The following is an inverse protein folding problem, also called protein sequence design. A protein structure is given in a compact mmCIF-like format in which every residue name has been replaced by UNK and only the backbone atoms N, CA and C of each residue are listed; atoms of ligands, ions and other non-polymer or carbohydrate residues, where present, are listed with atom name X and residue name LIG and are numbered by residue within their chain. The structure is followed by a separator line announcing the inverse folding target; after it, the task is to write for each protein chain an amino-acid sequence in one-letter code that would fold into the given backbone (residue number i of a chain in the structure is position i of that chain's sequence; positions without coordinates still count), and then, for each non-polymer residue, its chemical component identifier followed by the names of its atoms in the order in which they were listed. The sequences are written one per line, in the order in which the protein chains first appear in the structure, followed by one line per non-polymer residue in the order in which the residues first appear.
data_IF_761716006212
#
_entry.id   IF_761716006212
#
_cell.length_a   1.000
_cell.length_b   1.000
_cell.length_c   1.000
_cell.angle_alpha   90.00
_cell.angle_beta   90.00
_cell.angle_gamma   90.00
#
_symmetry.space_group_name_H-M   'P 1'
#
loop_
_entity.id
_entity.type
_entity.pdbx_description
1 polymer ?
#
# COMPACT_ATOMS: atom_id res chain seq x y z
N UNK A 1 -26.89 19.22 -17.12
CA UNK A 1 -25.66 19.09 -17.34
C UNK A 1 -24.51 19.24 -16.83
N UNK A 2 -24.14 19.92 -16.69
CA UNK A 2 -23.32 20.11 -15.69
C UNK A 2 -22.69 18.88 -14.60
N UNK A 3 -24.23 18.87 -13.14
CA UNK A 3 -24.02 18.17 -12.73
C UNK A 3 -23.13 16.64 -12.93
N UNK A 4 -23.87 16.71 -14.18
CA UNK A 4 -23.49 15.18 -14.68
C UNK A 4 -22.26 14.91 -15.28
N UNK A 5 -22.11 15.76 -16.07
CA UNK A 5 -20.10 15.92 -16.62
C UNK A 5 -19.33 16.11 -15.28
N UNK A 6 -19.72 16.57 -14.11
CA UNK A 6 -18.57 16.67 -13.25
C UNK A 6 -18.77 15.14 -12.05
N UNK A 7 -19.73 14.48 -11.79
CA UNK A 7 -19.88 13.52 -11.64
C UNK A 7 -19.23 12.42 -12.54
N UNK A 8 -19.64 12.57 -13.84
CA UNK A 8 -18.55 11.34 -14.74
C UNK A 8 -17.04 11.52 -14.51
N UNK A 9 -16.48 12.91 -14.35
CA UNK A 9 -15.31 13.54 -14.36
C UNK A 9 -14.53 12.82 -12.68
N UNK A 10 -15.19 12.42 -11.95
CA UNK A 10 -15.08 12.78 -10.39
C UNK A 10 -14.84 11.21 -10.79
N UNK A 11 -15.93 10.02 -11.26
CA UNK A 11 -15.84 8.35 -11.64
C UNK A 11 -14.55 8.16 -12.17
N UNK A 12 -14.31 9.27 -13.73
CA UNK A 12 -13.21 8.78 -14.30
C UNK A 12 -11.83 8.87 -13.02
N UNK A 13 -11.58 9.92 -12.74
CA UNK A 13 -10.63 10.53 -11.47
C UNK A 13 -10.70 8.92 -10.56
N UNK A 14 -11.42 8.79 -9.95
CA UNK A 14 -11.32 7.78 -8.74
C UNK A 14 -11.03 6.45 -9.35
N UNK A 15 -11.46 6.10 -10.47
CA UNK A 15 -10.88 4.94 -11.47
C UNK A 15 -9.53 5.42 -11.57
N UNK A 16 -9.07 6.20 -12.05
CA UNK A 16 -7.95 6.22 -12.63
C UNK A 16 -6.87 6.13 -11.70
N UNK A 17 -6.99 6.83 -10.36
CA UNK A 17 -6.44 6.85 -9.05
C UNK A 17 -6.17 5.40 -8.50
N UNK A 18 -7.57 4.52 -8.19
CA UNK A 18 -7.71 3.32 -7.84
C UNK A 18 -6.83 2.33 -8.91
N UNK A 19 -6.47 2.37 -10.05
CA UNK A 19 -6.01 1.97 -11.54
C UNK A 19 -4.75 1.71 -11.29
N UNK A 20 -4.22 3.26 -11.42
CA UNK A 20 -2.88 3.14 -10.94
C UNK A 20 -2.69 2.94 -9.62
N UNK A 21 -2.99 2.95 -8.56
CA UNK A 21 -2.73 2.49 -6.98
C UNK A 21 -2.68 1.04 -6.68
N UNK A 22 -3.41 0.17 -7.18
CA UNK A 22 -3.44 -1.12 -7.04
C UNK A 22 -3.43 -2.37 -8.35
N UNK A 23 -3.09 -1.49 -9.65
CA UNK A 23 -3.50 -2.47 -10.48
C UNK A 23 -1.70 -2.30 -11.24
N UNK A 24 -1.61 -0.83 -11.40
CA UNK A 24 0.12 -0.66 -11.96
C UNK A 24 1.21 -0.31 -11.02
N UNK A 25 2.13 -1.26 -11.85
CA UNK A 25 3.29 -1.55 -10.67
C UNK A 25 3.96 -0.42 -10.64
N UNK A 26 3.97 0.37 -11.95
CA UNK A 26 4.65 1.39 -12.16
C UNK A 26 4.50 2.80 -12.00
N UNK A 27 4.98 3.62 -10.28
CA UNK A 27 5.14 4.92 -10.34
C UNK A 27 5.46 6.05 -11.25
N UNK A 28 4.55 6.46 -12.39
CA UNK A 28 5.27 7.30 -13.36
C UNK A 28 4.96 8.73 -12.64
N UNK A 29 5.95 9.16 -12.51
CA UNK A 29 6.13 10.40 -11.19
C UNK A 29 5.36 11.69 -11.88
N UNK A 30 4.80 12.06 -13.20
CA UNK A 30 4.19 13.01 -13.46
C UNK A 30 2.61 13.14 -13.82
N UNK A 31 1.92 12.26 -13.00
CA UNK A 31 0.45 12.42 -13.06
C UNK A 31 0.26 12.96 -11.26
N UNK A 32 -1.10 13.87 -10.95
CA UNK A 32 -1.64 14.18 -9.84
C UNK A 32 -2.65 12.81 -9.53
N UNK A 33 -1.51 11.97 -7.97
CA UNK A 33 -2.62 11.17 -7.38
C UNK A 33 -2.98 11.45 -6.24
N UNK A 34 -3.85 10.87 -5.76
CA UNK A 34 -4.55 11.43 -4.48
C UNK A 34 -4.01 10.39 -3.49
N UNK A 35 -3.32 8.94 -3.43
CA UNK A 35 -3.04 8.46 -2.64
C UNK A 35 -2.08 9.03 -1.98
N UNK A 36 -0.62 9.27 -2.76
CA UNK A 36 0.42 9.97 -2.06
C UNK A 36 0.90 10.82 -1.91
N UNK A 37 -0.51 11.64 -2.02
CA UNK A 37 -0.33 12.97 -1.27
C UNK A 37 -0.95 12.79 0.13
N UNK A 38 -2.28 12.26 -0.07
CA UNK A 38 -2.99 11.68 1.22
C UNK A 38 -2.16 11.06 2.48
N UNK A 39 -1.59 10.01 1.62
CA UNK A 39 -0.52 9.20 2.73
C UNK A 39 0.93 10.15 3.11
N UNK A 40 1.52 10.54 2.09
CA UNK A 40 2.89 10.79 2.49
C UNK A 40 2.87 12.28 3.40
N UNK A 41 2.21 13.26 2.59
CA UNK A 41 2.17 14.61 2.63
C UNK A 41 1.01 15.00 3.97
N UNK A 42 -0.13 14.71 4.01
CA UNK A 42 -1.36 14.63 4.79
C UNK A 42 -1.34 14.02 6.28
N UNK A 43 -1.61 12.96 5.99
CA UNK A 43 -1.60 11.90 7.23
C UNK A 43 -0.24 11.63 7.74
N UNK A 44 0.80 11.25 6.81
CA UNK A 44 2.20 10.96 7.78
C UNK A 44 2.65 11.92 8.74
N UNK A 45 2.60 13.46 8.73
CA UNK A 45 2.85 14.02 9.44
C UNK A 45 2.81 14.59 10.96
N UNK A 46 0.86 14.53 11.28
CA UNK A 46 0.23 14.86 12.30
C UNK A 46 0.69 13.49 12.75
N UNK A 47 0.17 11.96 11.90
CA UNK A 47 0.11 10.94 12.93
C UNK A 47 1.58 10.30 13.24
N UNK A 48 3.01 11.11 12.64
CA UNK A 48 4.16 10.81 13.40
C UNK A 48 4.42 11.79 14.60
N UNK A 49 3.71 13.12 14.50
CA UNK A 49 3.99 14.20 15.58
C UNK A 49 3.05 13.78 16.55
N UNK A 50 1.93 12.85 16.34
CA UNK A 50 1.11 12.37 17.44
C UNK A 50 1.46 10.86 18.38
N UNK A 51 2.36 10.42 17.47
CA UNK A 51 2.90 8.49 17.89
C UNK A 51 4.45 9.12 18.35
N UNK A 52 5.11 10.59 18.24
CA UNK A 52 6.57 10.49 18.85
C UNK A 52 6.46 11.03 19.86
N UNK A 53 5.13 11.82 20.84
CA UNK A 53 4.45 12.05 22.29
C UNK A 53 4.34 11.22 23.05
N UNK A 54 4.61 9.36 22.58
CA UNK A 54 4.34 8.29 23.19
C UNK A 54 5.74 8.28 23.79
N UNK A 55 5.66 8.12 25.50
CA UNK A 55 6.97 8.06 26.12
C UNK A 55 7.56 6.43 25.73
N UNK A 56 6.59 5.41 26.20
CA UNK A 56 6.72 4.07 25.71
C UNK A 56 7.09 3.92 24.41
N UNK A 57 8.48 2.92 24.25
CA UNK A 57 8.94 2.68 23.11
C UNK A 57 8.44 1.70 22.52
N UNK A 58 7.67 0.76 22.76
CA UNK A 58 6.59 -0.24 22.78
C UNK A 58 5.47 0.32 21.87
N UNK A 59 4.93 0.93 22.45
CA UNK A 59 3.23 1.39 22.20
C UNK A 59 3.39 2.35 21.02
N UNK A 60 4.44 3.14 21.00
CA UNK A 60 4.85 3.48 19.83
C UNK A 60 5.27 3.43 18.34
N UNK A 61 6.59 2.52 19.05
CA UNK A 61 6.48 1.16 17.52
C UNK A 61 5.05 1.14 16.47
N UNK A 62 4.45 0.09 17.70
CA UNK A 62 3.06 -0.27 17.24
C UNK A 62 2.54 0.87 16.77
N UNK A 63 1.69 1.80 17.53
CA UNK A 63 0.91 2.99 16.55
C UNK A 63 1.52 3.19 15.30
N UNK A 64 2.81 2.99 15.25
CA UNK A 64 3.86 3.78 14.08
C UNK A 64 3.79 2.42 13.21
N UNK A 65 3.76 1.28 13.27
CA UNK A 65 2.90 0.42 12.72
C UNK A 65 1.95 0.20 11.56
N UNK A 66 0.95 0.60 12.71
CA UNK A 66 -0.73 0.07 12.40
C UNK A 66 -0.78 1.29 11.18
N UNK A 67 0.18 2.79 10.87
CA UNK A 67 -0.04 3.51 9.84
C UNK A 67 -0.86 3.14 8.48
N UNK A 68 0.24 2.11 8.41
CA UNK A 68 -0.08 2.01 6.70
C UNK A 68 -1.74 0.99 6.95
N UNK A 69 -1.67 0.06 7.64
CA UNK A 69 -3.33 -0.41 7.53
C UNK A 69 -3.93 0.85 7.84
N UNK A 70 -4.24 1.81 8.39
CA UNK A 70 -5.08 2.55 8.70
C UNK A 70 -5.61 3.39 7.91
N UNK A 71 -4.50 3.73 7.07
CA UNK A 71 -4.08 4.49 5.95
C UNK A 71 -4.95 4.37 4.08
N UNK A 72 -4.35 2.67 4.58
CA UNK A 72 -5.21 1.93 2.92
C UNK A 72 -6.15 1.81 3.66
N UNK A 73 -7.07 1.51 4.72
CA UNK A 73 -8.57 1.71 4.56
C UNK A 73 -9.06 3.50 4.65
N UNK A 74 -8.33 4.09 5.06
CA UNK A 74 -8.93 5.76 4.25
C UNK A 74 -8.74 6.19 3.13
N UNK A 75 -7.94 5.29 2.52
CA UNK A 75 -7.69 5.38 1.25
C UNK A 75 -9.09 4.81 0.54
N UNK A 76 -9.45 3.63 1.07
CA UNK A 76 -11.14 2.86 0.40
C UNK A 76 -12.24 3.64 0.82
N UNK A 77 -11.92 4.67 1.73
CA UNK A 77 -13.29 5.18 2.06
C UNK A 77 -13.48 6.06 1.61
N UNK A 78 -12.50 6.90 0.86
CA UNK A 78 -12.18 8.52 0.19
C UNK A 78 -12.37 8.01 -0.98
N UNK A 79 -11.74 6.97 -1.65
CA UNK A 79 -12.53 6.51 -3.16
C UNK A 79 -13.81 6.26 -3.28
N UNK A 80 -14.60 5.67 -1.77
CA UNK A 80 -15.97 5.00 -1.68
C UNK A 80 -16.79 6.24 -1.82
N UNK A 81 -16.36 7.25 -1.01
CA UNK A 81 -16.91 8.62 -0.90
C UNK A 81 -16.99 9.63 -1.86
N UNK A 82 -15.94 9.42 -2.73
CA UNK A 82 -16.11 10.32 -4.03
C UNK A 82 -16.85 9.16 -4.99
N UNK A 83 -16.92 8.31 -5.16
CA UNK A 83 -17.82 7.57 -5.92
C UNK A 83 -19.44 7.89 -5.60
N UNK A 84 -19.58 8.09 -4.39
CA UNK A 84 -20.97 8.34 -3.90
C UNK A 84 -21.37 10.10 -4.21
N UNK A 85 -20.53 10.81 -3.55
CA UNK A 85 -20.05 12.09 -4.31
C UNK A 85 -20.62 11.99 -6.02
N UNK A 86 -20.01 11.65 -6.81
CA UNK A 86 -20.12 11.63 -8.40
C UNK A 86 -21.04 10.90 -8.99
N UNK A 87 -21.81 9.55 -8.44
CA UNK A 87 -22.52 8.77 -9.08
C UNK A 87 -23.93 10.01 -8.68
N UNK A 88 -23.90 10.41 -7.30
CA UNK A 88 -24.62 11.52 -7.00
C UNK A 88 -24.77 12.71 -7.20
N UNK A 89 -24.00 13.54 -7.98
CA UNK A 89 -24.08 14.39 -8.79
C UNK A 89 -24.72 13.64 -10.30
N UNK A 90 -24.51 12.56 -10.43
CA UNK A 90 -25.33 11.95 -11.86
C UNK A 90 -26.66 12.19 -11.47
N UNK A 91 -27.12 11.36 -10.40
CA UNK A 91 -28.58 10.88 -9.84
C UNK A 91 -29.30 12.19 -10.07
N UNK A 92 -28.64 13.29 -9.38
CA UNK A 92 -29.46 14.90 -9.20
C UNK A 92 -29.67 14.92 -10.52
N UNK A 93 -28.50 14.83 -11.45
CA UNK A 93 -29.27 15.35 -13.17
C UNK A 93 -30.49 14.70 -13.54
N UNK A 94 -30.42 13.24 -13.03
CA UNK A 94 -31.58 12.19 -13.47
C UNK A 94 -32.35 12.33 -12.14
N UNK A 95 -32.73 13.08 -11.24
CA UNK A 95 -33.73 13.44 -10.59
C UNK A 95 -35.52 13.09 -10.98
N UNK A 96 -35.38 13.85 -12.02
CA UNK A 96 -37.10 13.83 -12.81
C UNK A 96 -37.60 12.24 -12.69
N UNK A 97 -36.51 11.46 -12.95
CA UNK A 97 -36.22 9.92 -13.70
C UNK A 97 -36.61 8.60 -12.51
N UNK A 98 -36.56 9.22 -11.76
CA UNK A 98 -36.74 8.68 -10.12
C UNK A 98 -38.16 8.41 -8.97
N UNK A 99 -38.70 7.23 -8.83
CA UNK A 99 -39.66 7.23 -7.75
C UNK A 99 -39.36 6.94 -6.51
N UNK A 100 -39.83 7.96 -5.51
CA UNK A 100 -40.26 9.29 -5.55
C UNK A 100 -39.29 10.02 -6.30
N UNK A 101 -39.82 11.16 -6.75
CA UNK A 101 -39.11 12.06 -7.43
C UNK A 101 -37.71 12.98 -6.56
N UNK A 102 -36.69 12.74 -6.62
CA UNK A 102 -35.46 13.47 -5.54
C UNK A 102 -35.62 15.10 -5.51
N UNK A 103 -36.04 15.83 -4.63
CA UNK A 103 -36.06 17.00 -4.17
C UNK A 103 -34.62 17.83 -3.48
N UNK A 104 -34.27 16.50 -2.93
CA UNK A 104 -32.87 17.30 -1.78
C UNK A 104 -31.41 16.79 -2.92
N UNK A 105 -30.29 17.02 -3.07
CA UNK A 105 -28.53 16.67 -3.50
C UNK A 105 -28.44 15.72 -2.60
N UNK A 106 -28.62 15.43 -0.78
CA UNK A 106 -28.94 14.37 -0.24
C UNK A 106 -29.38 13.15 -0.35
N UNK A 107 -30.98 13.03 -0.76
CA UNK A 107 -31.49 12.04 -1.20
C UNK A 107 -30.79 11.64 -2.70
N UNK A 108 -29.63 12.34 -3.46
CA UNK A 108 -29.47 12.14 -4.57
C UNK A 108 -28.54 10.81 -3.93
N UNK A 109 -27.04 11.71 -2.81
CA UNK A 109 -26.34 10.72 -2.43
C UNK A 109 -26.73 9.56 -1.65
N UNK A 110 -28.01 9.68 -0.80
CA UNK A 110 -28.34 8.55 -0.05
C UNK A 110 -28.46 7.66 -1.17
N UNK A 111 -29.56 7.76 -2.39
CA UNK A 111 -29.75 6.60 -3.35
C UNK A 111 -28.50 6.20 -4.17
N UNK A 112 -27.15 7.18 -4.62
CA UNK A 112 -25.62 6.42 -4.85
C UNK A 112 -24.94 5.47 -3.79
N UNK A 113 -24.88 5.89 -2.03
CA UNK A 113 -24.99 5.40 -1.44
C UNK A 113 -25.44 3.92 -1.36
N UNK A 114 -26.64 4.22 -0.92
CA UNK A 114 -27.65 2.66 -1.49
C UNK A 114 -27.21 1.83 -2.47
N UNK A 115 -27.15 2.26 -3.54
CA UNK A 115 -26.79 1.64 -5.12
C UNK A 115 -25.45 0.95 -5.06
N UNK A 116 -24.65 1.62 -4.74
CA UNK A 116 -22.61 1.34 -5.10
C UNK A 116 -22.96 0.47 -3.30
N UNK A 117 -23.28 0.88 -2.36
CA UNK A 117 -22.69 -0.02 -1.70
C UNK A 117 -24.32 -1.70 -1.38
N UNK A 118 -24.64 -1.57 -2.98
CA UNK A 118 -25.99 -2.87 -3.07
C UNK A 118 -26.28 -2.82 -1.78
N UNK A 119 -26.91 -1.81 -1.09
CA UNK A 119 -28.06 -2.14 -0.15
C UNK A 119 -29.87 -2.42 -0.83
N UNK A 120 -29.75 -1.49 -1.55
CA UNK A 120 -30.96 -1.32 -2.48
C UNK A 120 -32.33 -1.45 -1.51
N UNK A 121 -32.43 -0.42 -0.52
CA UNK A 121 -33.88 -0.47 0.25
C UNK A 121 -35.09 -0.60 -0.37
N UNK A 122 -35.37 -0.20 -1.34
CA UNK A 122 -35.83 0.38 -2.62
C UNK A 122 -36.99 0.98 -2.30
N UNK A 123 -37.04 1.90 -1.38
CA UNK A 123 -37.53 3.46 -1.35
C UNK A 123 -37.63 4.97 -2.43
N UNK A 124 -36.19 4.21 -2.89
CA UNK A 124 -36.10 5.55 -4.19
C UNK A 124 -35.88 4.38 -5.16
N UNK A 125 -36.88 4.49 -6.48
CA UNK A 125 -36.38 3.63 -7.51
C UNK A 125 -36.11 4.41 -9.00
N UNK A 126 -35.10 3.87 -9.76
CA UNK A 126 -34.86 4.61 -11.27
C UNK A 126 -35.87 3.55 -12.22
N UNK A 127 -36.75 4.20 -12.59
CA UNK A 127 -38.10 4.32 -13.74
C UNK A 127 -37.15 4.30 -14.96
N UNK A 128 -36.14 5.29 -15.71
CA UNK A 128 -36.07 5.48 -17.18
C UNK A 128 -34.79 4.14 -17.45
N UNK A 129 -34.53 3.54 -18.60
CA UNK A 129 -33.45 3.15 -18.85
C UNK A 129 -32.43 3.97 -18.40
N UNK A 130 -31.88 4.89 -18.65
CA UNK A 130 -30.61 5.93 -18.08
C UNK A 130 -29.94 5.94 -16.97
N UNK A 131 -31.43 6.15 -15.93
CA UNK A 131 -31.19 5.94 -14.24
C UNK A 131 -31.40 4.79 -14.14
N UNK A 132 -31.82 3.59 -14.72
CA UNK A 132 -31.07 2.28 -14.47
C UNK A 132 -30.20 1.26 -15.04
N UNK A 133 -29.42 2.08 -15.79
CA UNK A 133 -28.16 1.73 -16.26
C UNK A 133 -27.24 2.35 -15.40
N UNK A 134 -27.56 3.84 -15.25
CA UNK A 134 -26.77 4.17 -13.96
C UNK A 134 -26.45 3.55 -12.68
N UNK A 135 -27.67 3.10 -12.25
CA UNK A 135 -27.58 2.63 -10.81
C UNK A 135 -26.72 1.06 -10.73
N UNK A 136 -27.07 0.25 -11.93
CA UNK A 136 -26.21 -1.04 -12.41
C UNK A 136 -24.81 -0.95 -12.60
N UNK A 137 -24.49 0.56 -12.94
CA UNK A 137 -23.29 0.85 -13.03
C UNK A 137 -22.55 1.45 -11.53
N UNK A 138 -23.35 2.08 -10.88
CA UNK A 138 -23.08 2.22 -9.10
C UNK A 138 -22.33 1.16 -8.71
N UNK A 139 -23.54 0.23 -8.64
CA UNK A 139 -23.35 -1.50 -7.64
C UNK A 139 -22.05 -1.79 -8.09
N UNK A 140 -22.00 -2.00 -9.92
CA UNK A 140 -20.79 -3.15 -10.47
C UNK A 140 -19.48 -2.03 -9.78
N UNK A 141 -19.35 -0.65 -9.61
CA UNK A 141 -18.48 0.27 -8.85
C UNK A 141 -18.18 -0.02 -7.80
N UNK A 142 -18.81 -0.40 -6.85
CA UNK A 142 -18.70 -0.46 -5.66
C UNK A 142 -18.23 -1.89 -5.12
N UNK A 143 -18.45 -2.53 -6.24
CA UNK A 143 -18.23 -4.54 -6.66
C UNK A 143 -17.00 -4.05 -6.75
N UNK A 144 -16.31 -3.21 -7.59
CA UNK A 144 -15.29 -3.66 -8.25
C UNK A 144 -14.43 -2.61 -7.14
N UNK A 145 -14.70 -2.18 -6.96
CA UNK A 145 -13.89 -1.36 -5.64
C UNK A 145 -13.42 -2.00 -4.78
N UNK A 146 -14.15 -2.70 -3.98
CA UNK A 146 -14.06 -3.68 -2.94
C UNK A 146 -13.20 -5.12 -3.62
N UNK A 147 -13.55 -5.32 -4.88
CA UNK A 147 -12.61 -6.44 -5.38
C UNK A 147 -10.99 -6.12 -5.70
N UNK A 148 -11.11 -4.89 -6.01
CA UNK A 148 -9.56 -4.22 -6.42
C UNK A 148 -9.33 -4.43 -4.53
N UNK A 149 -9.78 -3.70 -3.64
CA UNK A 149 -9.18 -3.26 -2.13
C UNK A 149 -8.96 -4.56 -1.67
N UNK A 150 -9.76 -5.67 -1.97
CA UNK A 150 -9.77 -7.22 -1.38
C UNK A 150 -7.99 -7.79 -1.65
N UNK A 151 -7.86 -7.75 -3.47
CA UNK A 151 -6.82 -8.06 -4.24
C UNK A 151 -5.22 -7.24 -3.95
N UNK A 152 -5.20 -5.87 -3.51
CA UNK A 152 -4.62 -4.72 -2.78
C UNK A 152 -3.91 -5.44 -1.78
N UNK A 153 -5.11 -5.83 -0.68
CA UNK A 153 -4.32 -6.27 0.65
C UNK A 153 -3.91 -7.49 0.79
N UNK A 154 -4.10 -8.47 -0.51
CA UNK A 154 -3.43 -10.01 -0.08
C UNK A 154 -2.52 -9.59 -0.84
N UNK A 155 -1.91 -8.65 -2.17
CA UNK A 155 -0.78 -8.11 -2.33
C UNK A 155 0.17 -7.83 -1.10
N UNK A 156 -0.30 -6.54 -0.86
CA UNK A 156 0.44 -6.26 0.46
C UNK A 156 1.29 -7.21 1.16
N UNK A 157 0.08 -8.30 1.98
CA UNK A 157 0.28 -9.33 2.52
C UNK A 157 1.66 -10.28 2.06
N UNK A 158 1.53 -10.16 0.72
CA UNK A 158 2.52 -11.30 0.18
C UNK A 158 3.60 -10.99 -0.02
N UNK A 159 3.54 -9.01 -0.40
CA UNK A 159 4.73 -8.35 -0.26
C UNK A 159 5.88 -8.35 1.16
N UNK A 160 4.72 -8.28 2.21
CA UNK A 160 5.60 -8.27 3.48
C UNK A 160 5.98 -10.07 3.60
N UNK A 161 5.20 -10.81 3.59
CA UNK A 161 5.80 -12.04 3.48
C UNK A 161 7.77 -12.18 2.86
N UNK A 162 7.23 -11.92 1.40
CA UNK A 162 8.58 -11.73 0.86
C UNK A 162 9.34 -11.14 1.23
N UNK A 163 8.98 -10.36 1.89
CA UNK A 163 10.30 -8.84 2.66
C UNK A 163 10.28 -10.11 3.96
N UNK A 164 10.19 -10.54 5.06
CA UNK A 164 10.05 -10.75 6.29
C UNK A 164 10.21 -12.36 6.48
N UNK A 165 10.05 -13.35 5.32
CA UNK A 165 10.68 -14.69 5.96
C UNK A 165 12.15 -14.72 5.46
N UNK A 166 12.89 -13.86 4.58
CA UNK A 166 14.49 -13.76 4.23
C UNK A 166 15.13 -13.11 5.09
N UNK A 167 14.61 -11.98 5.63
CA UNK A 167 14.65 -11.48 7.16
C UNK A 167 14.86 -12.40 8.38
N UNK A 168 14.04 -12.88 8.89
CA UNK A 168 13.94 -13.94 9.56
C UNK A 168 14.79 -15.10 9.94
N UNK A 169 15.02 -15.28 8.14
CA UNK A 169 16.08 -16.36 8.46
C UNK A 169 17.89 -16.04 7.91
N UNK A 170 17.96 -15.01 7.86
CA UNK A 170 19.14 -14.11 8.21
C UNK A 170 18.86 -13.89 9.98
N UNK A 171 18.32 -13.48 10.11
CA UNK A 171 18.22 -12.99 11.63
C UNK A 171 18.52 -14.19 12.65
N UNK A 172 18.07 -15.29 12.22
CA UNK A 172 18.04 -16.68 13.04
C UNK A 172 19.65 -17.09 13.00
N UNK A 173 20.42 -16.67 11.77
CA UNK A 173 21.63 -16.99 11.05
C UNK A 173 22.68 -16.16 12.63
N UNK A 174 21.85 -14.82 12.87
CA UNK A 174 22.99 -13.91 13.37
C UNK A 174 22.66 -14.13 14.67
N UNK A 175 22.33 -15.29 15.29
CA UNK A 175 21.80 -15.60 16.76
C UNK A 175 20.76 -14.00 17.58
N UNK A 176 19.97 -13.23 16.49
CA UNK A 176 20.04 -11.74 17.34
C UNK A 176 20.86 -10.46 17.10
N UNK A 177 22.24 -10.64 16.41
CA UNK A 177 22.99 -9.92 16.74
C UNK A 177 23.39 -9.25 15.27
N UNK A 178 22.30 -8.63 14.57
CA UNK A 178 22.73 -7.78 13.11
C UNK A 178 23.68 -7.07 13.31
N UNK A 179 25.08 -7.36 13.22
CA UNK A 179 26.76 -6.61 12.69
C UNK A 179 26.97 -6.91 11.52
N UNK A 180 27.69 -6.35 10.37
CA UNK A 180 28.02 -6.52 9.52
C UNK A 180 29.42 -7.42 9.84
N UNK A 181 30.24 -7.20 10.92
CA UNK A 181 31.29 -7.31 11.41
C UNK A 181 30.54 -8.96 11.97
N UNK A 182 30.25 -8.70 12.54
CA UNK A 182 29.54 -10.40 13.38
C UNK A 182 29.19 -11.30 12.61
N UNK A 183 28.73 -10.98 11.59
CA UNK A 183 28.39 -11.91 10.23
C UNK A 183 29.78 -12.81 9.97
N UNK A 184 30.19 -11.83 9.52
CA UNK A 184 31.99 -12.35 8.51
C UNK A 184 32.76 -13.63 9.76
N UNK A 185 33.09 -12.99 11.25
CA UNK A 185 33.39 -13.25 12.08
C UNK A 185 32.68 -14.89 12.42
N UNK A 186 31.31 -14.83 12.39
CA UNK A 186 30.29 -16.17 12.51
C UNK A 186 31.12 -16.72 11.29
N UNK A 187 30.86 -16.96 10.13
CA UNK A 187 31.33 -17.38 8.72
C UNK A 187 32.89 -17.95 9.43
N UNK A 188 33.65 -17.28 9.17
CA UNK A 188 35.08 -17.50 9.90
C UNK A 188 35.32 -18.49 11.09
N UNK A 189 34.78 -18.41 11.83
CA UNK A 189 34.72 -19.33 13.23
C UNK A 189 34.10 -20.15 12.86
N UNK A 190 33.20 -20.65 12.32
CA UNK A 190 32.56 -22.14 11.97
C UNK A 190 32.63 -22.47 10.32
N UNK A 191 34.11 -21.83 9.94
CA UNK A 191 34.90 -22.26 8.36
C UNK A 191 33.51 -22.21 7.48
N UNK A 192 32.96 -21.02 7.39
CA UNK A 192 31.82 -21.55 6.23
C UNK A 192 32.28 -20.49 5.37
N UNK A 193 32.91 -19.57 5.06
CA UNK A 193 33.49 -18.92 3.94
C UNK A 193 33.12 -19.40 2.99
N UNK A 194 33.21 -20.34 2.22
CA UNK A 194 32.85 -20.61 0.86
C UNK A 194 31.05 -20.44 0.73
N UNK A 195 30.42 -20.57 2.11
CA UNK A 195 29.01 -20.38 1.92
C UNK A 195 28.60 -19.23 1.62
N UNK A 196 29.59 -18.44 2.34
CA UNK A 196 29.15 -16.52 2.65
C UNK A 196 28.98 -16.06 0.79
N UNK A 197 29.46 -16.59 0.36
CA UNK A 197 29.25 -16.34 -1.20
C UNK A 197 27.47 -17.01 -2.16
N UNK A 198 27.10 -17.73 -1.70
CA UNK A 198 25.72 -17.80 -1.69
C UNK A 198 25.25 -17.16 -0.86
N UNK A 199 25.42 -16.88 0.54
CA UNK A 199 24.49 -15.78 1.04
C UNK A 199 24.24 -14.70 0.62
N UNK A 200 25.50 -13.94 0.17
CA UNK A 200 25.44 -12.65 -0.79
C UNK A 200 24.47 -12.87 -1.87
N UNK A 201 24.72 -13.99 -2.47
CA UNK A 201 23.61 -13.86 -3.81
C UNK A 201 21.95 -14.15 -3.27
N UNK A 202 22.03 -14.76 -2.14
CA UNK A 202 20.52 -14.52 -1.63
C UNK A 202 20.06 -13.37 -0.83
N UNK A 203 21.18 -12.70 -0.30
CA UNK A 203 20.72 -10.92 -0.29
C UNK A 203 20.18 -10.64 -1.65
N UNK A 204 21.26 -10.42 -2.21
CA UNK A 204 21.26 -9.55 -3.57
C UNK A 204 19.81 -9.91 -3.85
N UNK A 205 19.31 -11.20 -4.17
CA UNK A 205 17.66 -11.10 -4.87
C UNK A 205 16.92 -10.86 -4.03
N UNK A 206 17.20 -10.78 -2.05
CA UNK A 206 15.75 -10.20 -1.42
C UNK A 206 16.26 -8.68 -1.67
N UNK A 207 17.35 -7.67 -1.83
CA UNK A 207 17.11 -6.34 -2.24
C UNK A 207 16.74 -6.14 -2.94
N UNK A 208 16.97 -6.91 -4.08
CA UNK A 208 15.93 -7.17 -5.50
C UNK A 208 14.54 -6.86 -5.29
N UNK A 209 14.37 -7.92 -4.55
CA UNK A 209 12.55 -8.12 -4.35
C UNK A 209 12.45 -6.68 -3.27
N UNK A 210 13.11 -6.40 -2.15
CA UNK A 210 12.77 -4.86 -1.56
C UNK A 210 12.92 -3.49 -2.30
N UNK A 211 13.56 -3.72 -3.34
CA UNK A 211 13.55 -2.56 -3.84
C UNK A 211 12.72 -2.24 -4.98
N UNK A 212 12.27 -3.52 -5.54
CA UNK A 212 11.00 -3.89 -6.80
C UNK A 212 9.52 -3.08 -6.10
N UNK A 213 9.53 -3.77 -4.97
CA UNK A 213 8.43 -3.96 -3.83
C UNK A 213 8.01 -2.08 -3.60
N UNK A 214 8.98 -1.41 -2.97
CA UNK A 214 8.80 -0.68 -2.39
C UNK A 214 8.62 0.79 -3.42
N UNK A 215 9.55 0.39 -4.84
CA UNK A 215 9.16 0.97 -6.20
C UNK A 215 7.53 1.33 -6.34
N UNK A 216 7.59 0.43 -6.45
CA UNK A 216 5.98 -0.05 -6.80
C UNK A 216 4.60 0.19 -6.28
N UNK A 217 5.07 -0.24 -4.56
CA UNK A 217 4.29 -0.07 -3.61
C UNK A 217 4.72 0.83 -2.64
N UNK A 218 4.99 1.88 -3.00
CA UNK A 218 5.38 2.98 -1.93
C UNK A 218 5.17 3.20 -0.33
N UNK A 219 3.27 2.69 -0.13
CA UNK A 219 2.90 1.86 1.09
C UNK A 219 3.98 1.43 1.98
N UNK A 220 4.63 0.59 1.23
CA UNK A 220 6.05 -0.65 2.26
C UNK A 220 6.71 0.08 2.75
N UNK A 221 6.98 0.76 2.75
CA UNK A 221 7.93 2.16 3.58
C UNK A 221 7.83 2.43 4.64
N UNK A 222 5.82 2.13 4.52
CA UNK A 222 5.53 2.64 6.41
C UNK A 222 5.13 1.27 7.21
N UNK A 223 5.20 -0.05 6.26
CA UNK A 223 5.26 -1.07 6.96
C UNK A 223 6.58 -1.59 7.79
N UNK A 224 6.17 -1.58 9.29
CA UNK A 224 7.14 -2.10 10.03
C UNK A 224 7.51 -3.33 10.06
N UNK A 225 8.57 -4.18 10.57
CA UNK A 225 8.68 -4.74 10.55
C UNK A 225 8.35 -5.82 11.83
N UNK A 226 7.86 -7.10 11.61
CA UNK A 226 6.94 -7.44 12.97
C UNK A 226 8.12 -8.41 13.86
N UNK A 227 9.06 -8.58 13.55
CA UNK A 227 9.80 -9.18 14.85
C UNK A 227 10.23 -7.80 15.84
N UNK A 228 10.76 -8.75 17.11
CA UNK A 228 11.26 -7.12 18.07
C UNK A 228 12.98 -7.25 18.06
N UNK A 229 13.62 -6.25 17.01
CA UNK A 229 15.11 -6.01 17.15
C UNK A 229 15.28 -6.49 15.89
N UNK A 230 13.92 -7.03 14.59
CA UNK A 230 14.43 -7.23 13.28
C UNK A 230 13.80 -6.18 12.27
N UNK A 231 14.72 -4.89 12.77
CA UNK A 231 14.30 -3.95 11.23
C UNK A 231 14.96 -4.25 10.36
N UNK A 232 14.37 -4.53 9.31
CA UNK A 232 14.62 -4.72 7.58
C UNK A 232 15.84 -3.94 7.29
N UNK A 233 15.97 -2.29 7.80
CA UNK A 233 16.78 -1.54 7.31
C UNK A 233 17.89 -1.56 8.08
N UNK A 234 17.72 -2.33 9.63
CA UNK A 234 18.88 -2.66 10.38
C UNK A 234 19.65 -3.35 9.98
N UNK A 235 19.04 -4.53 9.39
CA UNK A 235 19.69 -5.68 8.14
C UNK A 235 20.40 -5.74 7.52
N UNK A 236 19.65 -4.77 6.50
CA UNK A 236 20.13 -4.02 5.08
C UNK A 236 21.86 -3.30 5.62
N UNK A 237 22.00 -2.44 6.38
CA UNK A 237 22.97 -2.11 6.92
C UNK A 237 24.41 -3.07 6.77
N UNK A 238 23.39 -3.67 7.92
CA UNK A 238 24.85 -4.78 8.46
C UNK A 238 24.78 -5.83 7.60
N UNK A 239 23.97 -6.01 6.33
CA UNK A 239 24.78 -7.30 4.90
C UNK A 239 25.99 -5.84 4.19
N UNK A 240 25.06 -4.83 4.02
CA UNK A 240 25.99 -3.03 3.38
C UNK A 240 27.35 -3.31 4.41
N UNK A 241 27.66 -3.55 5.62
CA UNK A 241 28.95 -2.98 6.70
C UNK A 241 29.19 -4.46 6.21
N UNK A 242 29.28 -5.55 6.20
CA UNK A 242 29.86 -7.03 5.64
C UNK A 242 30.07 -6.78 4.36
N UNK A 243 29.69 -6.34 3.18
CA UNK A 243 30.04 -6.46 2.06
C UNK A 243 31.37 -5.35 2.05
N UNK A 244 31.06 -3.86 2.42
CA UNK A 244 32.35 -3.00 2.79
C UNK A 244 33.83 -3.87 3.36
N UNK A 245 33.38 -4.29 4.64
CA UNK A 245 34.79 -4.87 4.65
C UNK A 245 34.90 -5.87 3.66
N UNK A 246 34.50 -6.92 3.61
CA UNK A 246 35.15 -7.90 2.55
C UNK A 246 35.98 -7.24 1.17
N UNK A 247 34.81 -6.10 0.83
CA UNK A 247 35.70 -5.31 -0.38
C UNK A 247 37.08 -4.80 -0.08
N UNK A 248 37.43 -4.12 1.07
CA UNK A 248 38.11 -3.48 1.67
C UNK A 248 39.14 -4.07 2.25
N UNK A 249 38.89 -5.15 3.03
CA UNK A 249 39.83 -5.95 3.67
C UNK A 249 40.88 -7.42 3.05
N UNK A 250 39.77 -7.87 1.49
CA UNK A 250 40.12 -8.98 1.03
C UNK A 250 40.53 -9.18 -0.35
N UNK A 251 42.20 -9.05 -0.24
CA UNK A 251 42.40 -8.97 -1.68
C UNK A 251 42.20 -9.43 -3.03
N UNK A 252 41.61 -9.42 -3.76
CA UNK A 252 40.83 -9.84 -4.93
C UNK A 252 41.66 -11.00 -5.86
N UNK A 253 42.13 -11.59 -5.09
CA UNK A 253 43.12 -13.07 -5.66
C UNK A 253 42.24 -14.34 -5.08
N UNK A 254 41.43 -13.96 -4.10
CA UNK A 254 41.18 -15.30 -3.17
C UNK A 254 39.22 -15.74 -3.90
N UNK A 255 38.96 -14.00 -4.11
CA UNK A 255 37.22 -14.27 -4.60
C UNK A 255 37.41 -13.79 -5.77
N UNK A 256 37.39 -14.28 -6.76
CA UNK A 256 38.01 -14.20 -8.56
C UNK A 256 36.41 -13.83 -8.59
N UNK A 257 36.71 -12.50 -9.58
CA UNK A 257 35.60 -11.22 -9.90
C UNK A 257 34.38 -11.63 -9.49
N UNK A 258 34.05 -10.99 -8.52
CA UNK A 258 32.77 -10.93 -7.69
C UNK A 258 32.53 -9.53 -7.01
N UNK A 259 33.52 -8.38 -7.59
CA UNK A 259 33.36 -6.93 -6.44
C UNK A 259 33.16 -6.03 -7.92
#
# INVERSE_FOLDING_TARGET
MLYFLSGLVIIFLVFYDVYHSIVLPRPSSRNFRIAPILIGRIAWLPYRRMALKIRNLETREDVLGNFAVIMFLLLMLTWLTLLIIGYGMIFWSLRDDMRPAIYTFQEAMYFAGTSILTIGFGDVVALTARARVTALAAGASGLALLGMGFSAVFNLQNFLYGREVPLAMIHSRMQGNVSGLELLLEHARNRTLDYLRADIRDWEKWLAYVMETHRDFPLMCYFRSTGRGDSWITCLGSMLDACNLMTTTVVAHDFGECI
#
